data_IF_719001312852
#
_entry.id   IF_719001312852
#
_cell.length_a   1.000
_cell.length_b   1.000
_cell.length_c   1.000
_cell.angle_alpha   90.00
_cell.angle_beta   90.00
_cell.angle_gamma   90.00
#
_symmetry.space_group_name_H-M   'P 1'
#
loop_
_entity.id
_entity.type
_entity.pdbx_description
1 polymer ?
#
# COMPACT_ATOMS: atom_id res chain seq x y z
N UNK A 1 -25.05 5.88 -10.33
CA UNK A 1 -24.31 4.38 -10.39
C UNK A 1 -23.78 4.47 -11.65
N UNK A 2 -22.74 3.71 -11.49
CA UNK A 2 -21.79 3.41 -12.69
C UNK A 2 -22.27 2.44 -13.58
N UNK A 3 -21.95 2.59 -14.85
CA UNK A 3 -22.55 1.05 -15.48
C UNK A 3 -21.26 0.46 -15.77
N UNK A 4 -21.52 -0.96 -16.13
CA UNK A 4 -19.93 -1.45 -16.53
C UNK A 4 -19.32 -1.19 -18.03
N UNK A 5 -20.11 0.06 -18.79
CA UNK A 5 -19.43 0.26 -20.14
C UNK A 5 -18.49 1.03 -19.32
N UNK A 6 -19.14 1.80 -18.41
CA UNK A 6 -18.18 3.09 -17.72
C UNK A 6 -16.91 2.92 -17.22
N UNK A 7 -16.26 1.26 -17.27
CA UNK A 7 -15.37 1.09 -16.50
C UNK A 7 -14.13 1.30 -16.99
N UNK A 8 -13.38 1.80 -16.00
CA UNK A 8 -11.98 2.14 -16.23
C UNK A 8 -11.11 1.97 -15.60
N UNK A 9 -9.69 1.74 -15.66
CA UNK A 9 -8.55 1.29 -14.58
C UNK A 9 -8.72 2.64 -13.48
N UNK A 10 -8.71 2.22 -12.15
CA UNK A 10 -8.27 2.67 -11.01
C UNK A 10 -9.84 3.32 -10.57
N UNK A 11 -11.43 2.84 -11.14
CA UNK A 11 -12.31 3.28 -10.47
C UNK A 11 -12.57 2.29 -9.34
N UNK A 12 -13.11 2.91 -8.58
CA UNK A 12 -13.91 1.97 -7.38
C UNK A 12 -15.20 1.96 -7.79
N UNK A 13 -15.55 1.04 -7.43
CA UNK A 13 -17.15 0.30 -6.85
C UNK A 13 -17.01 -0.10 -5.91
N UNK A 14 -18.50 -0.17 -5.31
CA UNK A 14 -19.17 -0.70 -4.21
C UNK A 14 -19.60 -2.34 -4.84
N UNK A 15 -19.61 -3.43 -4.33
CA UNK A 15 -19.66 -4.84 -5.05
C UNK A 15 -19.91 -5.44 -3.38
N UNK A 16 -21.55 -5.72 -2.72
CA UNK A 16 -21.83 -6.24 -1.51
C UNK A 16 -20.97 -5.95 0.10
N UNK A 17 -21.06 -4.90 -0.30
CA UNK A 17 -20.82 -3.91 1.00
C UNK A 17 -18.99 -4.08 0.77
N UNK A 18 -18.08 -4.02 0.06
CA UNK A 18 -17.03 -4.14 -0.12
C UNK A 18 -16.36 -2.71 -0.73
N UNK A 19 -15.49 -2.58 -0.89
CA UNK A 19 -14.69 -1.64 -2.21
C UNK A 19 -13.70 -2.81 -2.91
N UNK A 20 -14.27 -2.31 -4.36
CA UNK A 20 -13.16 -2.98 -5.06
C UNK A 20 -13.04 -2.07 -5.98
N UNK A 21 -11.25 -1.99 -6.79
CA UNK A 21 -10.76 -1.17 -7.15
C UNK A 21 -10.70 -1.87 -8.84
N UNK A 22 -11.23 -1.76 -9.83
CA UNK A 22 -10.79 -2.25 -11.59
C UNK A 22 -9.49 -1.81 -11.72
N UNK A 23 -9.23 -3.32 -11.82
CA UNK A 23 -7.00 -3.70 -12.03
C UNK A 23 -7.25 -3.31 -14.05
N UNK A 24 -8.22 -4.49 -14.21
CA UNK A 24 -8.16 -4.68 -16.02
C UNK A 24 -9.36 -4.88 -16.37
N UNK A 25 -9.57 -4.92 -17.84
CA UNK A 25 -10.83 -4.94 -18.17
C UNK A 25 -10.90 -4.86 -19.92
N UNK A 26 -12.13 -5.96 -19.66
CA UNK A 26 -11.86 -6.33 -22.00
C UNK A 26 -13.75 -6.39 -21.66
N UNK A 27 -14.16 -5.53 -23.18
CA UNK A 27 -15.40 -5.88 -23.31
C UNK A 27 -15.25 -6.98 -24.41
N UNK A 28 -15.98 -8.06 -24.06
CA UNK A 28 -16.08 -9.03 -24.88
C UNK A 28 -17.48 -9.18 -25.83
N UNK A 29 -17.31 -9.45 -27.29
CA UNK A 29 -18.44 -9.37 -28.22
C UNK A 29 -18.42 -11.32 -28.85
N UNK A 30 -18.65 -12.00 -27.95
CA UNK A 30 -18.58 -13.59 -28.86
C UNK A 30 -19.45 -13.45 -30.18
N UNK A 31 -18.99 -14.52 -31.02
CA UNK A 31 -19.49 -14.29 -32.00
C UNK A 31 -21.31 -15.29 -31.98
N UNK A 32 -20.88 -15.98 -30.83
CA UNK A 32 -22.79 -16.58 -30.44
C UNK A 32 -22.37 -15.94 -28.87
N UNK A 33 -23.80 -16.11 -28.73
CA UNK A 33 -24.24 -15.29 -27.28
C UNK A 33 -24.14 -14.27 -26.62
N UNK A 34 -24.18 -13.63 -25.69
CA UNK A 34 -24.58 -12.50 -25.25
C UNK A 34 -22.96 -11.54 -24.95
N UNK A 35 -22.91 -10.40 -25.38
CA UNK A 35 -21.63 -9.57 -24.84
C UNK A 35 -21.20 -9.08 -23.55
N UNK A 36 -20.33 -9.77 -23.06
CA UNK A 36 -19.87 -9.21 -21.32
C UNK A 36 -18.78 -8.35 -21.40
N UNK A 37 -18.34 -8.40 -19.71
CA UNK A 37 -17.00 -7.24 -19.66
C UNK A 37 -16.28 -8.13 -18.54
N UNK A 38 -15.53 -8.66 -19.12
CA UNK A 38 -14.34 -9.48 -18.45
C UNK A 38 -13.36 -8.38 -17.60
N UNK A 39 -13.40 -8.06 -15.89
CA UNK A 39 -12.82 -7.69 -15.50
C UNK A 39 -12.24 -7.98 -14.41
N UNK A 40 -10.86 -7.78 -13.87
CA UNK A 40 -9.91 -8.30 -12.92
C UNK A 40 -10.74 -6.90 -11.78
N UNK A 41 -10.81 -7.17 -10.66
CA UNK A 41 -10.98 -6.09 -9.47
C UNK A 41 -10.47 -6.77 -8.60
N UNK A 42 -9.72 -5.48 -7.97
CA UNK A 42 -8.71 -5.56 -6.19
C UNK A 42 -9.56 -5.69 -5.39
N UNK A 43 -9.85 -6.24 -4.04
CA UNK A 43 -10.77 -5.81 -2.38
C UNK A 43 -9.23 -4.88 -1.88
N UNK A 44 -10.01 -3.90 -1.72
CA UNK A 44 -8.96 -2.53 -1.41
C UNK A 44 -8.71 -2.71 -0.18
N UNK A 45 -9.78 -3.47 1.08
CA UNK A 45 -9.13 -3.86 1.85
C UNK A 45 -7.94 -4.82 2.24
N UNK A 46 -8.46 -6.46 1.71
CA UNK A 46 -7.91 -7.27 1.96
C UNK A 46 -6.62 -7.52 0.66
N UNK A 47 -6.71 -6.67 -0.30
CA UNK A 47 -5.63 -6.69 -1.66
C UNK A 47 -5.72 -7.81 -2.67
N UNK A 48 -6.88 -8.75 -2.24
CA UNK A 48 -7.35 -9.89 -2.93
C UNK A 48 -7.88 -9.31 -4.42
N UNK A 49 -7.27 -9.96 -5.43
CA UNK A 49 -7.59 -10.04 -6.75
C UNK A 49 -8.32 -10.80 -7.38
N UNK A 50 -9.41 -11.23 -8.06
CA UNK A 50 -10.28 -11.81 -8.71
C UNK A 50 -11.17 -11.65 -9.65
N UNK A 51 -11.40 -12.48 -10.83
CA UNK A 51 -11.58 -11.87 -12.17
C UNK A 51 -13.69 -11.77 -11.70
N UNK A 52 -14.17 -10.91 -12.58
CA UNK A 52 -15.92 -11.11 -12.33
C UNK A 52 -15.86 -10.47 -13.67
N UNK A 53 -16.75 -11.41 -14.23
CA UNK A 53 -17.87 -10.93 -15.48
C UNK A 53 -18.63 -10.09 -15.12
N UNK A 54 -19.09 -9.00 -15.66
CA UNK A 54 -20.43 -8.15 -15.64
C UNK A 54 -21.00 -7.67 -17.24
N UNK A 55 -22.20 -7.89 -16.57
CA UNK A 55 -23.42 -7.93 -17.70
C UNK A 55 -22.85 -6.48 -18.76
N UNK A 56 -23.11 -6.44 -19.90
CA UNK A 56 -23.31 -4.91 -20.66
C UNK A 56 -24.19 -4.08 -19.79
N UNK A 57 -23.85 -2.73 -19.72
CA UNK A 57 -24.75 -1.73 -18.88
C UNK A 57 -25.31 -2.24 -17.38
N UNK A 58 -25.07 -3.39 -16.63
CA UNK A 58 -24.63 -3.57 -15.42
C UNK A 58 -24.60 -2.52 -14.39
N UNK A 59 -25.29 -2.04 -13.17
CA UNK A 59 -25.03 -0.64 -12.73
C UNK A 59 -24.96 -1.09 -11.72
N UNK A 60 -23.79 -0.65 -10.96
CA UNK A 60 -23.36 -0.34 -9.21
C UNK A 60 -23.34 0.51 -8.76
N UNK A 61 -23.28 0.77 -7.43
CA UNK A 61 -22.92 2.33 -6.72
C UNK A 61 -20.95 2.57 -7.22
N UNK A 62 -20.69 3.91 -7.41
CA UNK A 62 -19.36 4.62 -6.97
C UNK A 62 -18.99 4.04 -5.06
N UNK A 63 -17.87 3.55 -5.04
CA UNK A 63 -17.08 3.55 -4.07
C UNK A 63 -16.55 5.17 -3.73
N UNK A 64 -16.92 6.23 -2.95
CA UNK A 64 -16.34 7.26 -2.92
C UNK A 64 -15.48 6.90 -1.75
N UNK A 65 -14.38 7.31 -1.68
CA UNK A 65 -13.56 6.91 -0.58
C UNK A 65 -12.71 8.41 -0.55
N UNK A 66 -12.77 8.73 1.30
CA UNK A 66 -12.31 9.92 1.63
C UNK A 66 -10.78 9.57 1.79
N UNK A 67 -9.76 10.67 1.76
CA UNK A 67 -8.62 10.48 2.02
C UNK A 67 -8.35 11.77 3.10
N UNK A 68 -7.77 11.16 4.05
CA UNK A 68 -7.47 11.97 5.49
C UNK A 68 -6.02 12.21 5.41
N UNK A 69 -5.02 13.24 5.72
CA UNK A 69 -3.52 13.02 6.03
C UNK A 69 -3.67 13.14 7.81
N UNK A 70 -3.02 12.29 8.01
CA UNK A 70 -2.78 11.69 9.73
C UNK A 70 -1.34 11.26 10.12
N UNK A 71 -1.01 11.43 11.13
CA UNK A 71 0.45 11.78 11.81
C UNK A 71 0.39 10.49 12.63
N UNK A 72 1.46 9.53 12.17
CA UNK A 72 1.36 8.13 13.02
C UNK A 72 2.16 8.49 14.10
N UNK A 73 1.68 8.13 15.27
CA UNK A 73 2.26 8.71 16.82
C UNK A 73 2.89 7.63 17.46
N UNK A 74 2.04 6.65 17.97
CA UNK A 74 3.11 5.42 18.78
C UNK A 74 2.52 4.38 18.21
N UNK A 75 2.85 3.09 18.54
CA UNK A 75 2.24 2.11 18.63
C UNK A 75 2.44 0.90 20.26
N UNK A 76 1.31 0.38 20.63
CA UNK A 76 0.97 0.04 22.11
C UNK A 76 0.04 -1.04 22.14
N UNK A 77 1.25 -2.47 22.43
CA UNK A 77 0.17 -3.82 22.69
C UNK A 77 -0.33 -3.88 21.25
N UNK A 78 -0.31 -3.96 19.91
CA UNK A 78 0.00 -4.04 18.54
C UNK A 78 -1.36 -3.29 17.93
N UNK A 79 -1.46 -2.20 18.53
CA UNK A 79 -2.53 -0.94 18.38
C UNK A 79 -1.74 0.29 17.74
N UNK A 80 -1.85 0.27 16.66
CA UNK A 80 -1.33 1.69 16.26
C UNK A 80 -1.95 3.12 16.25
N UNK A 81 -1.32 4.11 17.07
CA UNK A 81 -2.27 5.43 16.79
C UNK A 81 -2.09 6.50 15.95
N UNK A 82 -2.86 7.08 15.35
CA UNK A 82 -2.74 7.78 14.19
C UNK A 82 -3.75 9.11 15.25
N UNK A 83 -2.88 10.37 14.92
CA UNK A 83 -3.86 11.38 14.73
C UNK A 83 -4.00 12.31 13.74
N UNK A 84 -5.48 12.94 13.61
CA UNK A 84 -6.10 13.72 12.06
C UNK A 84 -4.78 15.02 12.46
N UNK A 85 -4.65 15.52 11.18
CA UNK A 85 -3.50 16.75 11.68
C UNK A 85 -4.52 17.96 11.21
N UNK A 86 -5.61 18.20 11.14
CA UNK A 86 -6.28 19.08 10.95
C UNK A 86 -7.56 18.66 12.53
N UNK A 87 -7.94 18.17 12.63
CA UNK A 87 -8.84 18.08 13.93
C UNK A 87 -8.28 17.76 15.12
N UNK A 88 -7.23 17.01 14.97
CA UNK A 88 -6.06 16.40 16.24
C UNK A 88 -7.10 15.06 17.00
N UNK A 89 -8.03 14.51 16.58
CA UNK A 89 -8.84 13.67 16.74
C UNK A 89 -7.72 12.52 16.44
N UNK A 90 -7.60 11.66 17.65
CA UNK A 90 -6.74 10.54 17.65
C UNK A 90 -7.53 9.10 17.40
N UNK A 91 -7.09 8.16 16.57
CA UNK A 91 -7.36 7.07 16.13
C UNK A 91 -7.00 5.73 16.39
N UNK A 92 -7.47 4.79 16.85
CA UNK A 92 -6.42 2.97 17.13
C UNK A 92 -6.80 2.58 15.75
N UNK A 93 -5.30 1.74 15.34
CA UNK A 93 -5.57 0.77 14.15
C UNK A 93 -4.93 -0.23 14.58
N UNK A 94 -5.52 -1.53 14.39
CA UNK A 94 -4.56 -3.25 14.42
C UNK A 94 -3.91 -2.63 13.12
N UNK A 95 -3.19 -4.51 12.90
CA UNK A 95 -2.33 -4.53 12.32
C UNK A 95 -2.88 -4.79 10.81
N UNK A 96 -4.21 -4.99 10.83
CA UNK A 96 -4.44 -5.72 9.43
C UNK A 96 -5.39 -4.73 8.74
N UNK A 97 -5.49 -3.16 8.80
CA UNK A 97 -5.77 -2.46 7.44
C UNK A 97 -4.05 -1.57 7.11
N UNK A 98 -3.11 -1.95 8.13
CA UNK A 98 -1.62 -1.37 7.80
C UNK A 98 -0.93 -2.09 6.89
N UNK A 99 -1.06 -3.58 6.94
CA UNK A 99 -0.65 -4.54 6.07
C UNK A 99 1.23 -4.22 6.07
N UNK A 100 1.08 -3.98 5.06
CA UNK A 100 3.02 -3.92 4.68
C UNK A 100 3.45 -2.47 5.05
N UNK A 101 2.77 -1.97 5.32
CA UNK A 101 3.02 -0.19 5.83
C UNK A 101 3.56 0.17 7.44
N UNK A 102 3.54 -1.49 7.86
CA UNK A 102 4.07 -1.27 9.17
C UNK A 102 6.25 -1.64 8.62
N UNK A 103 6.59 -1.94 7.98
CA UNK A 103 7.86 -2.10 7.21
C UNK A 103 8.06 -0.66 7.48
N UNK A 104 7.31 0.36 6.84
CA UNK A 104 7.92 1.78 6.92
C UNK A 104 7.44 2.90 7.93
N UNK A 105 6.72 2.38 8.65
CA UNK A 105 5.82 3.47 9.58
C UNK A 105 6.76 3.56 10.30
N UNK A 106 7.03 5.00 10.71
CA UNK A 106 8.12 5.73 11.58
C UNK A 106 7.50 6.86 12.43
N UNK A 107 7.29 7.03 13.83
CA UNK A 107 6.99 8.17 14.70
C UNK A 107 6.97 8.99 14.45
N UNK A 108 5.60 9.57 14.72
CA UNK A 108 5.55 11.58 13.86
C UNK A 108 5.56 11.41 12.27
N UNK A 109 5.46 10.16 11.57
CA UNK A 109 5.53 10.25 10.26
C UNK A 109 4.28 10.37 9.72
N UNK A 110 3.50 11.31 8.68
CA UNK A 110 2.63 12.03 8.27
C UNK A 110 2.33 10.76 7.09
N UNK A 111 0.95 10.29 6.95
CA UNK A 111 0.58 9.22 5.84
C UNK A 111 -1.21 9.53 5.71
N UNK A 112 -1.65 9.07 4.81
CA UNK A 112 -2.61 9.36 4.13
C UNK A 112 -3.54 8.12 4.63
N UNK A 113 -4.50 8.06 5.29
CA UNK A 113 -5.68 7.00 5.65
C UNK A 113 -6.75 7.04 4.45
N UNK A 114 -7.20 5.98 4.16
CA UNK A 114 -8.59 5.89 2.84
C UNK A 114 -9.42 5.51 4.03
N UNK A 115 -10.52 6.12 4.00
CA UNK A 115 -11.84 5.40 4.80
C UNK A 115 -12.99 5.94 3.59
N UNK A 116 -13.76 4.97 4.10
CA UNK A 116 -15.34 4.38 3.39
C UNK A 116 -16.51 4.33 4.05
N UNK A 117 -17.49 5.19 4.29
CA UNK A 117 -18.70 5.32 4.98
C UNK A 117 -18.31 5.51 6.52
N UNK A 118 -16.67 6.17 6.63
CA UNK A 118 -16.35 6.29 8.35
C UNK A 118 -15.55 5.28 8.67
N UNK A 119 -15.21 4.32 8.11
CA UNK A 119 -14.40 2.97 8.02
C UNK A 119 -13.08 2.89 7.39
N UNK A 120 -12.09 2.81 8.16
CA UNK A 120 -10.79 2.94 7.50
C UNK A 120 -10.39 1.74 6.76
N UNK A 121 -10.17 1.93 5.77
CA UNK A 121 -10.12 0.75 4.77
C UNK A 121 -8.37 0.71 3.62
N UNK A 122 -8.01 1.72 4.15
CA UNK A 122 -6.24 1.07 3.82
C UNK A 122 -5.01 2.78 3.84
N UNK A 123 -4.10 2.65 4.30
CA UNK A 123 -3.04 3.52 4.22
C UNK A 123 -2.31 3.68 2.90
N UNK A 124 -2.14 4.52 2.81
CA UNK A 124 -1.39 5.29 1.71
C UNK A 124 0.11 5.89 1.97
N UNK A 125 1.26 5.59 1.77
CA UNK A 125 2.64 6.52 2.05
C UNK A 125 3.31 6.97 0.79
N UNK A 126 4.06 8.25 1.72
CA UNK A 126 5.16 8.59 0.54
C UNK A 126 5.57 7.40 -0.36
N UNK A 127 5.78 7.94 -1.41
CA UNK A 127 6.51 7.12 -2.21
C UNK A 127 8.16 6.31 -1.57
N UNK A 128 8.53 7.36 -1.18
CA UNK A 128 9.68 6.81 -0.39
C UNK A 128 9.95 7.35 1.04
N UNK A 129 10.50 6.70 1.89
CA UNK A 129 11.03 6.95 3.50
C UNK A 129 12.36 7.11 3.71
N UNK A 130 12.94 8.10 4.49
CA UNK A 130 14.20 7.77 5.46
C UNK A 130 14.19 7.18 6.94
N UNK A 131 14.82 5.69 6.56
CA UNK A 131 14.87 4.57 7.81
C UNK A 131 16.28 4.57 8.00
N UNK A 132 17.04 5.07 9.33
CA UNK A 132 18.00 4.46 9.91
C UNK A 132 18.18 2.96 10.30
N UNK A 133 19.82 2.72 9.81
CA UNK A 133 20.00 1.02 10.18
C UNK A 133 20.62 1.00 11.33
N UNK A 134 19.74 0.38 11.94
CA UNK A 134 19.98 -0.59 13.08
C UNK A 134 21.25 -1.37 13.57
N UNK A 135 21.48 -2.32 12.32
CA UNK A 135 22.02 -3.57 12.13
C UNK A 135 22.48 -3.65 10.80
N UNK A 136 23.76 -3.92 10.71
CA UNK A 136 23.87 -4.44 9.00
C UNK A 136 24.85 -5.46 9.32
N UNK A 137 24.86 -6.15 8.01
CA UNK A 137 26.24 -7.73 8.15
C UNK A 137 27.56 -6.77 7.94
N UNK A 138 28.39 -7.23 8.70
CA UNK A 138 29.60 -6.78 8.37
C UNK A 138 30.16 -6.99 6.72
N UNK A 139 31.09 -5.94 6.25
CA UNK A 139 31.47 -6.16 4.72
C UNK A 139 32.43 -7.15 4.55
N UNK A 140 32.47 -8.42 3.93
CA UNK A 140 33.25 -9.09 3.68
C UNK A 140 34.63 -8.60 2.89
N UNK A 141 35.71 -8.82 3.62
CA UNK A 141 37.10 -8.57 2.76
C UNK A 141 37.61 -9.31 2.15
N UNK A 142 37.70 -8.61 0.36
CA UNK A 142 37.98 -9.56 -0.62
C UNK A 142 36.48 -9.52 -1.33
N UNK A 143 35.88 -9.68 -1.39
CA UNK A 143 34.51 -9.79 -2.15
C UNK A 143 34.02 -7.87 -2.77
N UNK A 144 34.82 -8.12 -4.20
CA UNK A 144 35.24 -7.31 -4.68
C UNK A 144 34.19 -6.99 -6.37
N UNK A 145 33.29 -8.42 -6.04
CA UNK A 145 32.01 -8.14 -7.31
C UNK A 145 31.09 -7.22 -7.26
N UNK A 146 31.15 -6.80 -8.73
CA UNK A 146 30.32 -5.77 -8.73
C UNK A 146 28.82 -6.06 -8.34
N UNK A 147 27.90 -5.56 -8.05
CA UNK A 147 26.51 -5.79 -7.74
C UNK A 147 26.22 -6.34 -6.02
N UNK A 148 27.60 -6.47 -5.33
CA UNK A 148 27.93 -7.35 -4.30
C UNK A 148 27.06 -6.56 -2.99
N UNK A 149 25.99 -6.99 -2.03
CA UNK A 149 25.38 -6.53 -1.15
C UNK A 149 25.07 -7.14 -0.22
N UNK A 150 24.53 -6.57 0.52
CA UNK A 150 24.47 -7.10 2.48
C UNK A 150 23.25 -7.07 3.27
N UNK A 151 22.59 -7.79 4.00
CA UNK A 151 21.31 -7.53 4.52
C UNK A 151 21.45 -6.40 5.48
N UNK A 152 20.91 -5.19 5.53
CA UNK A 152 20.63 -4.58 6.71
C UNK A 152 19.28 -4.27 7.24
N UNK A 153 19.33 -4.39 8.76
CA UNK A 153 17.73 -4.56 9.57
C UNK A 153 17.63 -2.44 9.50
N UNK A 154 16.74 -2.02 9.37
CA UNK A 154 16.38 -0.82 9.83
C UNK A 154 15.40 -0.57 10.85
N UNK A 155 14.99 0.47 11.62
CA UNK A 155 14.18 0.88 12.71
C UNK A 155 13.09 0.87 12.96
N UNK A 156 12.26 0.23 11.93
CA UNK A 156 10.97 -0.78 11.95
C UNK A 156 11.03 -1.95 12.26
N UNK A 157 12.38 -2.49 12.13
CA UNK A 157 12.37 -3.99 11.72
C UNK A 157 12.62 -4.41 10.32
N UNK A 158 12.70 -3.76 9.40
CA UNK A 158 12.41 -4.21 8.43
C UNK A 158 13.64 -4.35 7.23
N UNK A 159 14.03 -5.82 7.11
CA UNK A 159 15.28 -5.92 6.47
C UNK A 159 15.44 -5.89 4.86
N UNK A 160 16.06 -4.95 4.46
CA UNK A 160 16.54 -4.52 3.02
C UNK A 160 17.91 -4.71 2.74
N UNK A 161 17.83 -5.34 1.72
CA UNK A 161 19.27 -5.53 0.66
C UNK A 161 19.98 -4.29 0.36
N UNK A 162 21.22 -4.19 0.36
CA UNK A 162 21.81 -2.75 0.57
C UNK A 162 23.50 -3.06 -0.11
N UNK A 163 24.15 -1.63 -0.58
CA UNK A 163 25.02 -2.01 -0.87
C UNK A 163 26.44 -2.22 0.44
N UNK A 164 27.51 -3.00 0.41
CA UNK A 164 28.50 -3.25 1.15
C UNK A 164 28.68 -1.83 1.94
N UNK A 165 28.70 -0.89 1.48
CA UNK A 165 28.90 0.88 2.19
C UNK A 165 28.32 1.02 3.36
N UNK A 166 27.27 0.64 3.04
CA UNK A 166 26.15 0.82 4.50
C UNK A 166 27.42 0.59 5.84
N UNK A 167 26.68 1.27 6.52
CA UNK A 167 26.96 1.10 7.97
C UNK A 167 25.85 1.70 9.04
N UNK A 168 25.76 1.22 10.18
CA UNK A 168 25.34 1.13 11.05
C UNK A 168 24.92 2.40 11.57
N UNK A 169 23.58 3.45 11.68
CA UNK A 169 23.86 4.77 11.59
C UNK A 169 23.74 5.22 10.43
N UNK A 170 23.80 4.64 9.28
CA UNK A 170 23.51 5.84 7.76
C UNK A 170 21.68 5.82 7.75
N UNK A 171 21.38 6.52 6.91
CA UNK A 171 19.99 6.86 7.14
C UNK A 171 19.80 6.96 5.29
N UNK A 172 18.65 5.49 5.58
CA UNK A 172 18.49 5.28 3.71
C UNK A 172 17.69 5.93 3.36
N UNK A 173 17.33 5.87 2.05
CA UNK A 173 15.93 6.09 1.69
C UNK A 173 15.36 4.96 0.88
N UNK A 174 14.43 4.22 1.46
CA UNK A 174 13.76 3.40 1.17
C UNK A 174 12.42 3.79 -0.23
N UNK A 175 12.04 2.78 -1.01
CA UNK A 175 11.01 2.86 -2.24
C UNK A 175 10.11 2.20 -1.06
N UNK A 176 8.81 3.06 -0.85
CA UNK A 176 7.47 1.98 -0.17
C UNK A 176 7.13 1.38 -1.00
N UNK A 177 6.88 1.64 -2.32
CA UNK A 177 6.46 0.63 -3.42
C UNK A 177 6.65 -0.41 -3.49
N UNK A 178 8.47 -0.83 -3.66
CA UNK A 178 9.04 -2.17 -4.09
C UNK A 178 9.44 -2.59 -2.54
N UNK A 179 10.13 -1.93 -1.79
CA UNK A 179 10.78 -1.96 -0.35
C UNK A 179 12.41 -2.29 -0.28
N UNK A 180 12.78 -1.49 -1.79
CA UNK A 180 14.01 -1.56 -2.26
C UNK A 180 14.48 -0.26 -1.62
N UNK A 181 16.17 -0.39 -1.53
CA UNK A 181 17.01 0.72 -0.96
C UNK A 181 17.12 1.76 -2.45
N UNK A 182 17.26 2.64 -2.39
CA UNK A 182 17.31 3.66 -3.17
C UNK A 182 18.71 4.05 -3.06
N UNK A 183 18.75 5.06 -1.68
CA UNK A 183 20.11 5.93 -2.00
C UNK A 183 20.38 5.94 -0.72
N UNK A 184 21.54 6.71 0.04
CA UNK A 184 21.97 6.92 1.08
C UNK A 184 21.02 8.25 1.61
N UNK A 185 20.51 8.29 2.45
CA UNK A 185 20.46 9.74 2.52
C UNK A 185 20.78 10.72 3.10
#
# INVERSE_FOLDING_TARGET
MINSTDFRTGLTIEIDGGVWQIVDFQHVKPGKGAAFVRTKIKNVETGAVVERTFNPNEKMPAAHLETRTMQYLYEADGMYTFMDTETYEQSELNTEPLGDALNYLKENMEVNLQTFKGRIIGISLPNSVNLAVTECEPSVKGNTATGATKMAKLETGYEVRVPLFINEGDVLRIDTRTGNYIERA
#
